data_IF_650722182381
#
_entry.id   IF_650722182381
#
_cell.length_a   1.000
_cell.length_b   1.000
_cell.length_c   1.000
_cell.angle_alpha   90.00
_cell.angle_beta   90.00
_cell.angle_gamma   90.00
#
_symmetry.space_group_name_H-M   'P 1'
#
loop_
_entity.id
_entity.type
_entity.pdbx_description
1 polymer ?
#
# COMPACT_ATOMS: atom_id res chain seq x y z
N UNK A 1 -6.71 68.99 -45.67
CA UNK A 1 -5.92 67.88 -45.27
C UNK A 1 -6.80 67.33 -45.33
N UNK A 2 -7.13 66.00 -45.88
CA UNK A 2 -7.71 64.80 -46.00
C UNK A 2 -7.15 63.18 -46.21
N UNK A 3 -6.94 62.73 -44.83
CA UNK A 3 -5.97 61.64 -44.92
C UNK A 3 -6.93 59.97 -45.02
N UNK A 4 -6.55 59.67 -46.15
CA UNK A 4 -7.17 58.40 -46.57
C UNK A 4 -6.82 57.14 -45.40
N UNK A 5 -7.70 57.27 -44.96
CA UNK A 5 -7.12 55.30 -44.09
C UNK A 5 -7.51 54.61 -45.20
N UNK A 6 -6.70 53.68 -45.66
CA UNK A 6 -7.25 52.47 -46.39
C UNK A 6 -6.66 51.49 -45.46
N UNK A 7 -8.03 50.83 -45.05
CA UNK A 7 -8.00 50.09 -44.32
C UNK A 7 -8.14 48.35 -44.91
N UNK A 8 -6.81 47.86 -45.28
CA UNK A 8 -6.74 46.98 -45.69
C UNK A 8 -7.66 45.73 -45.07
N UNK A 9 -8.26 45.31 -45.92
CA UNK A 9 -8.92 44.02 -44.94
C UNK A 9 -8.26 42.53 -45.82
N UNK A 10 -7.73 42.12 -44.95
CA UNK A 10 -6.78 40.74 -44.86
C UNK A 10 -7.98 39.42 -44.70
N UNK A 11 -8.84 39.35 -45.89
CA UNK A 11 -9.60 38.41 -45.89
C UNK A 11 -8.42 37.39 -45.90
N UNK A 12 -8.87 36.44 -44.77
CA UNK A 12 -7.99 34.62 -44.61
C UNK A 12 -8.74 33.95 -45.94
N UNK A 13 -7.58 33.58 -46.95
CA UNK A 13 -7.74 32.80 -47.85
C UNK A 13 -8.70 31.27 -47.25
N UNK A 14 -9.30 31.10 -48.09
CA UNK A 14 -10.11 29.09 -47.97
C UNK A 14 -8.50 28.44 -47.82
N UNK A 15 -8.56 27.45 -46.46
CA UNK A 15 -7.36 26.19 -46.43
C UNK A 15 -8.09 25.51 -47.72
N UNK A 16 -7.12 25.11 -48.32
CA UNK A 16 -7.21 23.47 -49.28
C UNK A 16 -7.51 22.65 -48.54
N UNK A 17 -7.80 21.52 -49.38
CA UNK A 17 -8.66 20.26 -48.75
C UNK A 17 -7.24 19.51 -48.08
N UNK A 18 -6.34 19.54 -48.92
CA UNK A 18 -4.52 19.30 -48.62
C UNK A 18 -4.25 19.51 -46.98
N UNK A 19 -4.09 21.20 -47.62
CA UNK A 19 -3.92 21.87 -46.13
C UNK A 19 -4.69 21.55 -44.60
N UNK A 20 -5.88 21.31 -44.82
CA UNK A 20 -6.78 20.77 -44.13
C UNK A 20 -6.55 19.50 -43.59
N UNK A 21 -6.29 18.54 -44.30
CA UNK A 21 -6.43 17.21 -43.34
C UNK A 21 -4.61 16.88 -43.28
N UNK A 22 -3.77 17.86 -43.76
CA UNK A 22 -2.21 18.07 -43.17
C UNK A 22 -2.47 18.51 -41.81
N UNK A 23 -3.08 19.56 -41.77
CA UNK A 23 -3.26 19.96 -40.48
C UNK A 23 -3.89 19.41 -39.31
N UNK A 24 -5.03 18.44 -39.81
CA UNK A 24 -5.52 17.58 -39.26
C UNK A 24 -4.81 16.43 -38.50
N UNK A 25 -3.72 15.97 -39.37
CA UNK A 25 -2.55 15.15 -38.65
C UNK A 25 -1.81 15.72 -38.32
N UNK A 26 -1.52 16.77 -38.72
CA UNK A 26 -0.47 17.72 -37.23
C UNK A 26 -0.88 18.40 -36.38
N UNK A 27 -2.15 18.47 -35.93
CA UNK A 27 -2.93 18.80 -34.26
C UNK A 27 -2.80 17.65 -33.91
N UNK A 28 -4.06 16.09 -34.59
CA UNK A 28 -4.07 14.94 -33.96
C UNK A 28 -2.34 14.39 -33.06
N UNK A 29 -1.60 14.67 -33.84
CA UNK A 29 -0.07 14.17 -33.65
C UNK A 29 0.86 15.22 -31.91
N UNK A 30 -0.04 16.68 -32.32
CA UNK A 30 0.21 17.41 -31.66
C UNK A 30 -0.70 16.95 -30.17
N UNK A 31 -1.88 16.46 -30.20
CA UNK A 31 -2.62 16.55 -29.35
C UNK A 31 -2.31 15.36 -28.33
N UNK A 32 -1.35 14.01 -29.41
CA UNK A 32 -1.23 12.76 -28.87
C UNK A 32 0.19 13.08 -27.70
N UNK A 33 1.09 14.00 -28.43
CA UNK A 33 2.27 14.21 -28.16
C UNK A 33 2.26 14.86 -26.17
N UNK A 34 1.24 15.72 -26.40
CA UNK A 34 0.81 16.52 -25.38
C UNK A 34 0.27 15.57 -24.28
N UNK A 35 -0.71 14.60 -24.27
CA UNK A 35 -0.91 14.05 -23.69
C UNK A 35 -0.43 12.69 -23.19
N UNK A 36 0.63 12.00 -24.14
CA UNK A 36 1.47 11.18 -23.53
C UNK A 36 2.37 12.01 -22.56
N UNK A 37 2.88 13.23 -23.03
CA UNK A 37 3.49 14.14 -22.02
C UNK A 37 3.14 14.52 -20.48
N UNK A 38 1.45 14.47 -20.67
CA UNK A 38 1.25 14.78 -18.95
C UNK A 38 0.75 13.20 -18.47
N UNK A 39 0.65 12.00 -19.18
CA UNK A 39 -0.02 10.96 -18.67
C UNK A 39 1.52 10.32 -18.55
N UNK A 40 2.13 9.84 -19.28
CA UNK A 40 3.32 9.14 -18.89
C UNK A 40 4.15 9.55 -17.23
N UNK A 41 4.04 10.62 -16.94
CA UNK A 41 5.09 10.84 -15.44
C UNK A 41 4.13 10.19 -14.44
N UNK A 42 2.88 10.86 -14.49
CA UNK A 42 1.90 10.11 -13.66
C UNK A 42 1.60 8.11 -13.68
N UNK A 43 1.55 8.09 -14.56
CA UNK A 43 1.66 6.67 -14.81
C UNK A 43 3.45 5.91 -14.44
N UNK A 44 3.97 6.24 -14.71
CA UNK A 44 5.24 5.93 -14.37
C UNK A 44 5.72 5.80 -12.55
N UNK A 45 5.20 6.89 -12.48
CA UNK A 45 5.35 6.83 -10.49
C UNK A 45 4.05 6.15 -10.06
N UNK A 46 3.41 5.83 -10.45
CA UNK A 46 2.06 4.67 -9.98
C UNK A 46 3.02 3.40 -10.45
N UNK A 47 3.15 3.20 -11.67
CA UNK A 47 4.19 2.34 -11.77
C UNK A 47 5.44 1.83 -10.87
N UNK A 48 5.91 3.02 -10.16
CA UNK A 48 7.35 2.88 -9.43
C UNK A 48 6.76 2.79 -8.33
N UNK A 49 5.74 3.25 -7.87
CA UNK A 49 5.04 2.72 -6.12
C UNK A 49 4.72 1.39 -6.35
N UNK A 50 3.86 1.06 -7.27
CA UNK A 50 3.42 -0.62 -7.24
C UNK A 50 4.68 -1.52 -7.09
N UNK A 51 5.52 -0.94 -7.78
CA UNK A 51 6.60 -1.77 -7.73
C UNK A 51 7.66 -2.01 -6.32
N UNK A 52 8.15 -0.73 -6.42
CA UNK A 52 8.93 -0.46 -4.94
C UNK A 52 7.97 -1.20 -3.89
N UNK A 53 6.94 -0.39 -3.45
CA UNK A 53 5.69 -0.60 -2.88
C UNK A 53 6.37 -0.87 -1.40
N UNK A 54 6.22 -0.21 -0.56
CA UNK A 54 6.82 -0.11 0.63
C UNK A 54 5.78 -0.63 1.89
N UNK A 55 4.67 -0.95 1.67
CA UNK A 55 3.32 -0.89 2.48
C UNK A 55 2.65 -2.62 3.03
N UNK A 56 2.89 -3.46 1.72
CA UNK A 56 2.79 -4.40 1.52
C UNK A 56 0.45 -5.44 1.70
N UNK A 57 0.15 -3.90 1.29
CA UNK A 57 -0.96 -4.08 1.22
C UNK A 57 -2.22 -5.10 0.10
N UNK A 58 -1.31 -4.55 -1.48
CA UNK A 58 -1.38 -6.01 -2.47
C UNK A 58 -0.59 -6.62 -2.34
N UNK A 59 -1.06 -7.73 -3.24
CA UNK A 59 -0.39 -9.18 -3.34
C UNK A 59 0.79 -9.11 -4.62
N UNK A 60 1.51 -8.23 -4.28
CA UNK A 60 3.07 -8.12 -5.45
C UNK A 60 4.17 -9.03 -4.98
N UNK A 61 4.60 -9.60 -6.38
CA UNK A 61 5.67 -10.57 -6.12
C UNK A 61 7.25 -9.63 -5.49
N UNK A 62 7.76 -10.53 -4.84
CA UNK A 62 8.91 -9.91 -3.95
C UNK A 62 10.18 -10.44 -4.39
N UNK A 63 11.10 -9.53 -5.22
CA UNK A 63 12.04 -9.62 -5.54
C UNK A 63 13.12 -8.63 -4.63
N UNK A 64 13.81 -9.96 -4.21
CA UNK A 64 15.26 -9.02 -3.42
C UNK A 64 16.13 -8.18 -3.78
N UNK A 65 16.36 -7.16 -3.26
CA UNK A 65 16.86 -5.70 -3.30
C UNK A 65 16.04 -4.86 -3.95
N UNK A 66 14.44 -4.61 -4.08
CA UNK A 66 14.22 -4.23 -4.94
C UNK A 66 12.97 -3.48 -3.86
N UNK A 67 11.91 -4.39 -3.43
CA UNK A 67 10.95 -4.42 -2.41
C UNK A 67 10.96 -5.92 -1.51
N UNK A 68 11.86 -6.60 -1.62
CA UNK A 68 12.21 -6.92 -0.01
C UNK A 68 11.52 -6.83 1.26
N UNK A 69 12.41 -5.47 1.33
CA UNK A 69 12.32 -4.74 2.67
C UNK A 69 10.94 -3.69 2.72
N UNK A 70 10.28 -3.93 4.01
CA UNK A 70 8.80 -3.05 4.10
C UNK A 70 8.50 -2.24 4.92
N UNK A 71 9.95 -1.25 4.89
CA UNK A 71 9.97 -0.45 6.66
C UNK A 71 8.74 0.36 7.02
N UNK A 72 8.23 0.25 5.92
CA UNK A 72 6.87 1.38 6.49
C UNK A 72 5.91 0.47 6.91
N UNK A 73 5.98 -0.60 6.93
CA UNK A 73 5.07 -1.69 6.93
C UNK A 73 5.27 -2.19 8.49
N UNK A 74 6.64 -2.19 8.86
CA UNK A 74 7.38 -2.81 9.96
C UNK A 74 7.34 -1.37 10.86
N UNK A 75 7.16 0.00 10.30
CA UNK A 75 6.99 1.16 11.27
C UNK A 75 5.56 0.91 11.93
N UNK A 76 5.08 0.83 11.08
CA UNK A 76 3.41 1.04 11.41
C UNK A 76 2.25 -0.50 11.93
N UNK A 77 3.30 -1.20 12.03
CA UNK A 77 3.20 -2.88 12.88
C UNK A 77 1.95 -3.20 12.81
N UNK A 78 0.83 -2.33 13.75
CA UNK A 78 -0.30 -2.52 14.15
C UNK A 78 -1.37 -2.28 13.36
N UNK A 79 -1.24 -1.24 12.42
CA UNK A 79 -2.02 -0.79 11.78
C UNK A 79 -2.01 -1.94 10.63
N UNK A 80 -1.31 -2.74 10.22
CA UNK A 80 -0.67 -3.11 9.27
C UNK A 80 -1.52 -4.90 9.09
N UNK A 81 -0.85 -5.65 10.67
CA UNK A 81 -1.31 -6.52 11.60
C UNK A 81 -3.07 -6.58 11.50
N UNK A 82 -3.65 -5.71 12.18
CA UNK A 82 -5.17 -5.25 12.03
C UNK A 82 -5.53 -5.93 10.24
N UNK A 83 -5.03 -5.13 9.67
CA UNK A 83 -5.75 -5.24 8.35
C UNK A 83 -5.26 -7.03 7.32
N UNK A 84 -4.38 -7.79 8.27
CA UNK A 84 -3.68 -8.41 7.51
C UNK A 84 -4.67 -9.91 8.33
N UNK A 85 -5.19 -9.48 9.25
CA UNK A 85 -5.97 -10.08 10.18
C UNK A 85 -6.90 -10.47 9.37
N UNK A 86 -8.01 -9.40 8.87
CA UNK A 86 -8.78 -9.40 7.90
C UNK A 86 -8.65 -9.96 6.64
N UNK A 87 -7.21 -9.85 6.23
CA UNK A 87 -7.37 -10.15 4.51
C UNK A 87 -6.72 -12.07 4.60
N UNK A 88 -6.04 -12.23 5.73
CA UNK A 88 -5.43 -13.67 5.58
C UNK A 88 -6.22 -14.28 6.50
N UNK A 89 -6.57 -14.34 7.27
CA UNK A 89 -8.13 -15.11 8.18
C UNK A 89 -7.54 -15.88 8.89
N UNK A 90 -6.29 -15.65 9.25
CA UNK A 90 -5.37 -16.82 9.88
C UNK A 90 -6.03 -18.12 11.06
N UNK A 91 -5.85 -18.93 10.43
CA UNK A 91 -6.24 -20.03 11.74
C UNK A 91 -5.30 -20.50 12.57
N UNK A 92 -4.00 -19.74 12.66
CA UNK A 92 -2.95 -19.96 13.44
C UNK A 92 -2.46 -18.27 13.71
N UNK A 93 -2.68 -17.57 15.16
CA UNK A 93 -1.85 -16.83 15.20
C UNK A 93 -0.55 -16.63 16.12
N UNK A 94 0.31 -16.10 15.53
CA UNK A 94 1.78 -16.00 16.90
C UNK A 94 1.37 -15.00 17.43
N UNK A 95 1.67 -14.31 18.73
CA UNK A 95 1.74 -13.43 19.19
C UNK A 95 2.76 -12.90 19.98
N UNK A 96 3.20 -12.02 20.28
CA UNK A 96 4.17 -11.61 21.48
C UNK A 96 4.73 -10.66 21.51
N UNK A 97 5.99 -10.19 22.19
CA UNK A 97 6.60 -9.07 21.91
C UNK A 97 7.72 -8.91 20.09
N UNK A 98 8.55 -8.24 20.34
CA UNK A 98 9.51 -7.93 19.04
C UNK A 98 10.47 -8.61 19.13
N UNK A 99 10.77 -10.01 20.14
CA UNK A 99 11.59 -11.21 20.26
C UNK A 99 10.45 -12.38 19.39
N UNK A 100 8.62 -12.56 20.16
CA UNK A 100 7.95 -13.73 18.99
C UNK A 100 8.45 -12.88 17.39
N UNK A 101 7.89 -12.10 17.16
CA UNK A 101 8.33 -10.95 15.89
C UNK A 101 9.41 -11.41 15.05
N UNK A 102 10.02 -11.77 15.53
CA UNK A 102 11.50 -12.34 14.82
C UNK A 102 11.98 -13.60 15.01
N UNK A 103 11.67 -14.87 15.81
CA UNK A 103 12.32 -15.34 16.49
C UNK A 103 11.52 -16.34 15.71
N UNK A 104 9.75 -16.52 15.61
CA UNK A 104 8.91 -17.29 15.14
C UNK A 104 8.50 -17.49 13.75
N UNK A 105 8.77 -17.85 13.09
CA UNK A 105 8.62 -18.35 11.28
C UNK A 105 7.16 -18.84 11.35
N UNK A 106 5.75 -18.28 10.82
CA UNK A 106 4.69 -18.61 10.47
C UNK A 106 4.55 -19.86 9.94
N UNK A 107 5.95 -19.86 8.54
CA UNK A 107 6.17 -21.09 7.54
C UNK A 107 6.89 -22.32 8.08
N UNK A 108 7.19 -22.35 9.50
CA UNK A 108 7.61 -23.26 10.43
C UNK A 108 7.54 -24.69 9.68
N UNK A 109 7.72 -25.83 9.25
CA UNK A 109 7.43 -27.19 8.90
C UNK A 109 5.60 -27.84 10.51
N UNK A 110 6.32 -27.41 11.79
CA UNK A 110 5.81 -28.19 12.22
C UNK A 110 3.96 -27.42 12.10
N UNK A 111 3.87 -26.20 11.87
CA UNK A 111 2.79 -25.44 11.47
C UNK A 111 2.06 -25.89 10.19
N UNK A 112 2.76 -26.64 9.22
CA UNK A 112 2.25 -27.08 8.06
C UNK A 112 0.62 -27.39 7.99
N UNK A 113 0.45 -28.04 9.19
CA UNK A 113 -1.26 -28.37 9.39
C UNK A 113 -2.42 -27.82 9.83
N UNK A 114 -1.43 -26.42 10.14
CA UNK A 114 -2.11 -25.36 10.63
C UNK A 114 -2.51 -23.77 10.34
N UNK A 115 -2.16 -24.04 8.83
CA UNK A 115 -1.88 -22.91 8.04
C UNK A 115 -3.38 -22.63 7.72
N UNK A 116 -3.76 -21.28 7.08
CA UNK A 116 -2.94 -20.14 6.81
C UNK A 116 -2.62 -19.76 8.86
N UNK A 117 -0.99 -19.78 9.08
CA UNK A 117 -0.36 -19.15 10.32
C UNK A 117 0.06 -18.04 10.14
N UNK A 118 -0.17 -16.72 10.82
CA UNK A 118 0.33 -15.68 10.71
C UNK A 118 0.59 -14.90 12.07
N UNK A 119 1.71 -14.37 11.92
CA UNK A 119 2.43 -13.55 12.97
C UNK A 119 2.26 -11.96 13.30
N UNK A 120 1.65 -12.17 14.32
CA UNK A 120 0.62 -10.76 14.99
C UNK A 120 1.70 -10.33 15.89
N UNK A 121 2.91 -10.55 16.21
CA UNK A 121 3.58 -10.09 17.33
C UNK A 121 3.75 -8.88 16.85
N UNK A 122 3.62 -7.84 18.29
CA UNK A 122 3.97 -6.55 18.11
C UNK A 122 5.07 -5.72 18.31
N UNK A 123 6.10 -5.21 18.44
CA UNK A 123 6.99 -4.36 18.63
C UNK A 123 6.70 -3.31 20.36
N UNK A 124 7.37 -4.37 20.93
CA UNK A 124 7.04 -3.72 22.60
C UNK A 124 6.09 -4.47 22.81
N UNK A 125 4.86 -4.92 22.54
CA UNK A 125 3.39 -5.20 23.04
C UNK A 125 3.01 -5.72 24.48
N UNK A 126 2.40 -5.18 24.84
CA UNK A 126 1.87 -5.45 26.23
C UNK A 126 0.34 -6.35 26.50
N UNK A 127 0.32 -7.04 27.13
CA UNK A 127 -1.43 -8.20 27.46
C UNK A 127 -2.26 -7.19 27.12
N UNK A 128 -2.93 -6.12 26.86
CA UNK A 128 -3.89 -4.98 26.84
C UNK A 128 -3.85 -5.54 24.87
N UNK A 129 -2.81 -4.95 24.29
CA UNK A 129 -2.66 -5.11 22.91
C UNK A 129 -3.09 -6.42 22.10
N UNK A 130 -1.99 -7.32 22.99
CA UNK A 130 -1.96 -8.84 22.36
C UNK A 130 -3.66 -9.28 22.94
N UNK A 131 -4.02 -8.88 23.94
CA UNK A 131 -5.87 -9.53 23.98
C UNK A 131 -6.55 -8.80 22.93
N UNK A 132 -6.72 -7.81 22.90
CA UNK A 132 -7.51 -6.73 21.27
C UNK A 132 -7.46 -7.42 20.76
N UNK A 133 -5.88 -7.59 20.03
CA UNK A 133 -5.59 -8.22 18.55
C UNK A 133 -6.23 -10.04 18.43
N UNK A 134 -6.14 -10.80 19.93
CA UNK A 134 -6.91 -12.05 19.59
C UNK A 134 -8.14 -11.57 19.58
N UNK A 135 -8.79 -11.02 20.50
CA UNK A 135 -10.31 -10.34 19.85
C UNK A 135 -10.38 -10.48 18.30
N UNK A 136 -10.00 -9.59 18.09
CA UNK A 136 -9.60 -9.00 16.48
C UNK A 136 -9.71 -10.21 15.54
N UNK A 137 -8.30 -11.02 15.79
CA UNK A 137 -8.28 -12.78 15.07
C UNK A 137 -9.73 -13.59 15.27
N UNK A 138 -10.01 -13.21 16.04
CA UNK A 138 -11.60 -14.04 16.50
C UNK A 138 -12.25 -13.72 16.05
N UNK A 139 -12.77 -12.53 15.92
CA UNK A 139 -14.27 -12.30 15.41
C UNK A 139 -13.93 -12.10 13.70
N UNK A 140 -12.79 -11.92 13.26
CA UNK A 140 -12.53 -12.14 11.84
C UNK A 140 -12.38 -13.92 11.28
N UNK A 141 -11.66 -14.84 11.83
CA UNK A 141 -11.64 -16.18 12.09
C UNK A 141 -12.58 -16.77 12.71
N UNK A 142 -13.74 -17.34 12.69
CA UNK A 142 -14.28 -18.18 13.44
C UNK A 142 -13.62 -19.58 13.41
N UNK A 143 -12.52 -20.37 12.68
CA UNK A 143 -12.03 -21.44 13.34
C UNK A 143 -10.78 -20.94 13.24
N UNK A 144 -10.51 -19.95 14.18
CA UNK A 144 -8.99 -19.91 14.82
C UNK A 144 -8.62 -20.92 15.74
N UNK A 145 -7.60 -22.00 15.45
CA UNK A 145 -7.58 -23.10 16.09
C UNK A 145 -6.55 -23.25 16.98
N UNK A 146 -5.35 -22.47 16.61
CA UNK A 146 -3.94 -22.18 17.07
C UNK A 146 -3.10 -21.14 17.56
N UNK A 147 -3.59 -20.59 19.14
CA UNK A 147 -2.49 -19.27 19.58
C UNK A 147 -1.21 -19.51 20.11
N UNK A 148 -0.63 -19.08 19.64
CA UNK A 148 0.99 -19.40 20.12
C UNK A 148 1.69 -17.84 20.77
N UNK A 149 1.97 -17.99 22.07
CA UNK A 149 1.95 -16.55 22.86
C UNK A 149 3.50 -16.77 23.05
N UNK A 150 4.59 -15.76 22.72
CA UNK A 150 5.55 -16.08 23.82
C UNK A 150 5.35 -14.61 24.43
N UNK A 151 5.87 -15.18 25.66
CA UNK A 151 5.47 -14.09 26.69
C UNK A 151 7.20 -13.61 27.08
N UNK A 152 6.81 -11.98 27.81
CA UNK A 152 8.15 -11.70 28.16
C UNK A 152 7.83 -10.84 29.36
N UNK A 153 8.80 -10.62 30.56
CA UNK A 153 8.85 -10.29 31.96
C UNK A 153 7.69 -8.72 31.82
N UNK A 154 8.18 -7.93 30.61
CA UNK A 154 7.88 -6.55 30.85
C UNK A 154 6.25 -6.60 30.28
N UNK A 155 5.54 -7.10 30.23
CA UNK A 155 4.72 -7.24 29.22
C UNK A 155 3.42 -7.41 30.53
N UNK A 156 3.91 -8.39 31.60
CA UNK A 156 3.54 -8.55 33.15
C UNK A 156 3.22 -6.85 34.10
N UNK A 157 3.97 -5.51 33.22
CA UNK A 157 4.07 -4.30 34.07
C UNK A 157 2.84 -3.93 33.65
N UNK A 158 2.15 -4.28 34.59
CA UNK A 158 0.43 -3.18 34.21
C UNK A 158 0.61 -1.47 34.09
N UNK A 159 1.78 -0.97 34.19
CA UNK A 159 2.02 0.48 34.04
C UNK A 159 2.02 0.65 32.49
N UNK A 160 2.78 -0.25 31.61
CA UNK A 160 3.39 -0.11 30.83
C UNK A 160 2.04 0.32 29.90
N UNK A 161 1.76 1.61 28.87
CA UNK A 161 1.13 2.01 28.35
C UNK A 161 1.10 1.49 26.91
N UNK A 162 0.10 1.53 26.28
CA UNK A 162 -0.22 0.93 25.03
C UNK A 162 0.53 1.96 23.80
N UNK A 163 1.46 1.66 22.85
CA UNK A 163 1.96 2.36 21.56
C UNK A 163 1.17 3.58 21.44
N UNK A 164 1.62 4.60 20.97
CA UNK A 164 0.85 5.80 20.09
C UNK A 164 0.63 5.50 19.30
N UNK A 165 0.85 3.97 18.28
CA UNK A 165 0.34 3.46 17.46
C UNK A 165 -0.86 2.62 17.31
N UNK A 166 -1.25 2.36 18.45
CA UNK A 166 -1.84 1.58 18.81
C UNK A 166 -3.45 1.98 19.27
N UNK A 167 -4.31 1.73 18.30
CA UNK A 167 -6.18 2.59 18.32
C UNK A 167 -6.72 1.33 18.10
N UNK A 168 -7.64 1.51 19.14
CA UNK A 168 -8.64 0.14 19.09
C UNK A 168 -10.10 0.31 17.84
N UNK A 169 -10.13 1.20 17.43
CA UNK A 169 -11.33 1.72 16.64
C UNK A 169 -10.90 0.64 15.21
N UNK A 170 -9.17 0.36 14.72
CA UNK A 170 -8.79 -0.43 14.14
C UNK A 170 -9.01 -1.70 13.97
N UNK A 171 -9.39 -2.71 15.30
CA UNK A 171 -9.75 -3.95 15.54
C UNK A 171 -11.53 -4.20 15.41
#
# INVERSE_FOLDING_TARGET
MSTNNQLSSSYSQPLTAEKYLANKKKYRRYNWLFLLSAILPVVAVGIFNIVVYPYDVFNTPNFLGINHSKPRKDNNDRLFKAIDIIRIKPVTVLMGSSRTKRAIDPNYPALKNHQPAYNVALTKGNFYELRRYLEHAIANQKKLDLVIIGLDFFMFNSLIQTRESFYEQRL
#
